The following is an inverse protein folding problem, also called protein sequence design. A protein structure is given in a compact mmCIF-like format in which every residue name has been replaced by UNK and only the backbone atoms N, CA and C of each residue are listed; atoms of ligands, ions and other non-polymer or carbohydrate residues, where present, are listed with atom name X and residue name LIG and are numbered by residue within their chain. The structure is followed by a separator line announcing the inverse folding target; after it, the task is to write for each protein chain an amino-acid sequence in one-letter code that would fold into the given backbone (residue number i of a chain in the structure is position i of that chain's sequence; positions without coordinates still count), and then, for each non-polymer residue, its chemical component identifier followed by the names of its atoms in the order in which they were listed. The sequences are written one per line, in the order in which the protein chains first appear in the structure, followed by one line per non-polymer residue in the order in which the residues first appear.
data_IF_002050652007
#
_entry.id   IF_002050652007
#
_cell.length_a   1.000
_cell.length_b   1.000
_cell.length_c   1.000
_cell.angle_alpha   90.00
_cell.angle_beta   90.00
_cell.angle_gamma   90.00
#
_symmetry.space_group_name_H-M   'P 1'
#
loop_
_entity.id
_entity.type
_entity.pdbx_description
1 polymer ?
#
# COMPACT_ATOMS: atom_id res chain seq x y z
N UNK A 1 -0.49 -8.29 -12.46
CA UNK A 1 0.96 -7.76 -12.53
C UNK A 1 1.95 -8.80 -13.18
N UNK A 2 1.97 -10.54 -13.07
CA UNK A 2 2.69 -11.17 -13.92
C UNK A 2 3.33 -10.39 -15.23
N UNK A 3 2.28 -9.80 -16.18
CA UNK A 3 2.66 -9.63 -17.56
C UNK A 3 3.19 -8.08 -17.58
N UNK A 4 3.15 -7.69 -16.06
CA UNK A 4 3.80 -5.99 -16.51
C UNK A 4 5.37 -6.12 -16.69
N UNK A 5 6.17 -5.29 -17.33
CA UNK A 5 7.31 -4.87 -18.26
C UNK A 5 7.93 -3.76 -18.30
N UNK A 6 7.05 -2.61 -17.51
CA UNK A 6 7.78 -1.44 -17.46
C UNK A 6 9.33 -1.50 -16.03
N UNK A 7 9.44 -0.28 -15.98
CA UNK A 7 10.77 -0.11 -15.13
C UNK A 7 10.20 0.04 -13.60
N UNK A 8 8.71 0.77 -13.93
CA UNK A 8 8.06 1.21 -12.60
C UNK A 8 6.92 0.50 -12.68
N UNK A 9 6.85 0.13 -11.41
CA UNK A 9 4.99 -0.37 -11.21
C UNK A 9 3.75 0.45 -10.31
N UNK A 10 2.92 0.48 -10.84
CA UNK A 10 1.72 1.45 -10.08
C UNK A 10 0.69 0.48 -10.14
N UNK A 11 0.27 0.56 -8.51
CA UNK A 11 -1.28 0.10 -8.36
C UNK A 11 -1.80 0.94 -8.76
N UNK A 12 -3.02 0.68 -9.12
CA UNK A 12 -4.51 1.43 -9.52
C UNK A 12 -6.14 0.36 -9.21
N UNK A 13 -6.58 1.51 -8.43
CA UNK A 13 -7.96 0.94 -8.04
C UNK A 13 -8.75 1.42 -9.04
N UNK A 14 -9.90 0.96 -9.87
CA UNK A 14 -10.89 1.20 -10.53
C UNK A 14 -11.66 2.19 -10.59
N UNK A 15 -11.58 2.73 -9.41
CA UNK A 15 -12.71 3.90 -8.29
C UNK A 15 -11.84 5.52 -8.16
N UNK A 16 -10.51 4.74 -8.31
CA UNK A 16 -9.89 6.32 -7.23
C UNK A 16 -9.54 7.14 -8.85
N UNK A 17 -8.98 8.26 -8.22
CA UNK A 17 -8.79 9.04 -9.20
C UNK A 17 -7.24 9.56 -9.23
N UNK A 18 -6.10 9.55 -9.99
CA UNK A 18 -4.88 9.88 -9.97
C UNK A 18 -5.10 11.14 -10.24
N UNK A 19 -3.93 12.18 -9.37
CA UNK A 19 -4.34 13.40 -9.55
C UNK A 19 -2.77 13.64 -10.64
N UNK A 20 -3.11 14.71 -11.71
CA UNK A 20 -2.43 14.70 -13.10
C UNK A 20 -0.89 14.75 -12.40
N UNK A 21 -0.42 15.18 -11.34
CA UNK A 21 1.41 15.26 -11.09
C UNK A 21 1.77 13.38 -10.41
N UNK A 22 1.24 12.39 -9.95
CA UNK A 22 1.29 11.58 -9.31
C UNK A 22 2.33 10.51 -9.77
N UNK A 23 2.43 10.17 -11.30
CA UNK A 23 3.70 9.92 -11.67
C UNK A 23 4.65 10.80 -11.48
N UNK A 24 4.95 11.87 -12.28
CA UNK A 24 6.38 12.36 -12.31
C UNK A 24 6.41 12.44 -11.13
N UNK A 25 5.92 12.57 -9.96
CA UNK A 25 6.75 13.09 -7.86
C UNK A 25 6.79 11.45 -7.71
N UNK A 26 5.95 10.15 -7.97
CA UNK A 26 6.65 8.72 -7.84
C UNK A 26 7.60 8.55 -8.23
N UNK A 27 7.85 8.48 -9.62
CA UNK A 27 9.31 8.53 -10.18
C UNK A 27 10.20 8.76 -9.79
N UNK A 28 9.89 10.55 -9.65
CA UNK A 28 11.43 11.37 -8.66
C UNK A 28 11.69 10.59 -7.44
N UNK A 29 11.08 10.06 -6.90
CA UNK A 29 11.10 9.47 -4.90
C UNK A 29 11.48 8.09 -5.79
N UNK A 30 11.34 7.47 -6.64
CA UNK A 30 11.97 5.87 -7.05
C UNK A 30 13.37 6.28 -7.88
N UNK A 31 14.10 7.23 -8.07
CA UNK A 31 15.55 7.28 -8.01
C UNK A 31 16.22 7.05 -6.89
N UNK A 32 15.58 7.21 -5.90
CA UNK A 32 16.53 7.39 -4.57
C UNK A 32 16.14 5.92 -3.66
N UNK A 33 14.76 5.68 -3.77
CA UNK A 33 13.60 4.26 -3.53
C UNK A 33 13.27 3.67 -3.93
N UNK A 34 13.28 2.34 -3.69
CA UNK A 34 12.62 1.24 -4.26
C UNK A 34 10.81 0.35 -4.45
N UNK A 35 10.52 1.50 -3.46
CA UNK A 35 8.77 1.67 -3.41
C UNK A 35 8.58 2.71 -2.98
N UNK A 36 7.27 3.75 -3.01
CA UNK A 36 7.05 4.66 -2.82
C UNK A 36 5.69 4.74 -2.21
N UNK A 37 5.04 5.22 -1.27
CA UNK A 37 3.40 5.09 -0.82
C UNK A 37 3.73 6.57 -0.69
N UNK A 38 2.50 7.21 -1.25
CA UNK A 38 1.59 8.29 -1.13
C UNK A 38 0.42 8.42 -0.47
N UNK A 39 0.41 9.64 0.11
CA UNK A 39 -1.17 9.84 1.06
C UNK A 39 -1.85 10.13 -0.19
N UNK A 40 -3.08 10.46 0.11
CA UNK A 40 -4.23 10.55 -0.40
C UNK A 40 -5.49 11.53 -0.16
N UNK A 41 -5.89 12.48 -0.55
CA UNK A 41 -7.19 13.24 0.00
C UNK A 41 -8.32 11.82 -0.06
N UNK A 42 -9.10 12.13 1.31
CA UNK A 42 -10.18 11.12 0.68
C UNK A 42 -11.62 11.48 0.70
N UNK A 43 -12.82 11.03 -0.53
CA UNK A 43 -13.70 11.83 -1.04
C UNK A 43 -14.84 11.42 -1.24
N UNK A 44 -16.40 11.27 -1.05
CA UNK A 44 -16.94 10.68 -0.88
C UNK A 44 -17.16 9.96 -2.86
N UNK A 45 -18.19 9.25 -3.19
CA UNK A 45 -18.54 8.62 -4.38
C UNK A 45 -19.09 9.97 -5.61
N UNK A 46 -19.15 10.98 -5.29
CA UNK A 46 -18.93 12.39 -6.29
C UNK A 46 -17.67 13.48 -6.61
N UNK A 47 -16.93 12.74 -5.96
CA UNK A 47 -15.32 13.27 -5.54
C UNK A 47 -15.64 14.60 -4.11
N UNK A 48 -16.38 14.78 -3.75
CA UNK A 48 -16.20 15.86 -2.68
C UNK A 48 -15.46 15.30 -1.51
N UNK A 49 -14.48 16.27 -0.95
CA UNK A 49 -13.74 16.30 -0.16
C UNK A 49 -14.66 15.49 1.33
N UNK A 50 -14.27 14.67 1.93
CA UNK A 50 -14.66 13.93 2.88
C UNK A 50 -13.30 14.09 4.21
N UNK A 51 -11.71 13.98 3.85
CA UNK A 51 -10.78 14.26 4.45
C UNK A 51 -9.58 14.44 4.00
N UNK A 52 -9.00 15.29 4.58
CA UNK A 52 -7.74 15.80 3.87
C UNK A 52 -6.54 14.98 3.42
N UNK A 53 -6.63 13.89 4.75
CA UNK A 53 -5.38 13.20 4.89
C UNK A 53 -5.88 11.50 4.87
N UNK A 54 -5.37 10.82 4.36
CA UNK A 54 -5.57 9.21 4.14
C UNK A 54 -5.09 8.69 5.84
N UNK A 55 -3.25 9.60 5.31
CA UNK A 55 -2.40 8.92 6.45
C UNK A 55 -2.81 9.25 7.67
N UNK A 56 -3.28 10.45 7.73
CA UNK A 56 -4.04 11.07 9.11
C UNK A 56 -4.81 10.00 9.61
N UNK A 57 -5.80 9.61 9.09
CA UNK A 57 -7.13 8.97 9.08
C UNK A 57 -6.96 7.43 9.93
N UNK A 58 -5.76 6.64 8.88
CA UNK A 58 -4.92 6.10 9.19
C UNK A 58 -3.94 5.35 9.82
N UNK A 59 -3.31 7.02 10.71
CA UNK A 59 -2.19 7.06 11.62
C UNK A 59 -0.87 6.40 10.99
N UNK A 60 -0.84 6.61 9.58
CA UNK A 60 0.27 5.70 9.07
C UNK A 60 1.76 6.09 9.15
N UNK A 61 2.62 5.20 9.55
CA UNK A 61 3.46 5.76 9.82
C UNK A 61 4.78 4.90 8.98
N UNK A 62 6.42 5.48 9.27
CA UNK A 62 7.51 4.79 8.90
C UNK A 62 8.11 3.92 8.99
N UNK A 63 8.16 3.24 8.99
CA UNK A 63 8.67 2.00 9.68
C UNK A 63 8.38 0.52 9.53
N UNK A 64 9.00 -0.38 8.72
CA UNK A 64 8.53 -2.17 8.79
C UNK A 64 8.07 -2.65 9.83
N UNK A 65 8.42 -2.65 10.91
CA UNK A 65 7.61 -3.42 11.76
C UNK A 65 6.74 -2.72 12.40
N UNK A 66 6.35 -1.57 12.27
CA UNK A 66 5.20 -0.69 12.45
C UNK A 66 3.85 -1.81 11.63
N UNK A 67 4.07 -1.13 10.72
CA UNK A 67 3.86 -1.58 9.36
C UNK A 67 3.75 -3.24 9.10
N UNK A 68 4.17 -4.18 9.21
CA UNK A 68 3.79 -5.56 9.53
C UNK A 68 3.00 -6.28 11.01
N UNK A 69 3.05 -5.82 12.06
CA UNK A 69 3.16 -6.04 13.23
C UNK A 69 1.94 -5.31 13.91
N UNK A 70 1.84 -3.86 13.88
CA UNK A 70 1.04 -2.97 14.57
C UNK A 70 -0.16 -2.74 13.27
N UNK A 71 -0.07 -1.85 12.62
CA UNK A 71 -0.42 -1.09 11.28
C UNK A 71 -0.19 -1.03 10.39
N UNK A 72 -0.80 -1.93 9.17
CA UNK A 72 -0.45 -1.53 8.06
C UNK A 72 -0.90 -0.48 7.07
N UNK A 73 -0.12 0.59 6.85
CA UNK A 73 -0.12 1.44 6.49
C UNK A 73 0.36 1.33 4.32
N UNK A 74 0.39 0.47 3.88
CA UNK A 74 0.34 0.10 2.83
C UNK A 74 -0.76 -0.12 1.58
N UNK A 75 -0.96 1.19 0.97
CA UNK A 75 -2.45 0.87 0.08
C UNK A 75 -2.45 1.14 -0.90
N UNK A 76 -2.53 0.33 -1.76
CA UNK A 76 -2.47 0.18 -2.90
C UNK A 76 -2.35 1.09 -4.25
N UNK A 77 -3.67 1.63 -4.19
CA UNK A 77 -4.15 2.77 -5.02
C UNK A 77 -2.37 3.92 -4.94
N UNK A 78 -1.91 4.04 -3.56
CA UNK A 78 -1.45 4.96 -3.14
C UNK A 78 0.79 4.11 -3.87
N UNK A 79 0.77 3.51 -3.83
CA UNK A 79 1.80 2.41 -4.21
C UNK A 79 2.26 2.61 -5.87
N UNK A 80 3.75 2.77 -5.52
CA UNK A 80 4.38 2.62 -7.14
C UNK A 80 5.89 2.29 -6.52
N UNK A 81 6.72 1.46 -7.42
CA UNK A 81 7.53 0.98 -6.97
C UNK A 81 8.26 0.26 -8.17
N UNK A 82 9.67 0.09 -8.07
CA UNK A 82 10.23 -0.94 -9.46
C UNK A 82 10.32 -2.21 -9.40
N UNK A 83 10.55 -2.79 -10.45
CA UNK A 83 9.76 -4.06 -11.30
C UNK A 83 11.04 -4.85 -10.08
N UNK A 84 12.06 -4.67 -9.63
CA UNK A 84 12.58 -5.76 -8.71
C UNK A 84 11.61 -6.17 -7.61
N UNK A 85 11.06 -5.04 -7.16
CA UNK A 85 10.38 -5.15 -6.05
C UNK A 85 9.05 -6.38 -6.32
N UNK A 86 8.57 -6.08 -7.99
CA UNK A 86 7.53 -6.60 -8.12
C UNK A 86 8.28 -8.45 -8.09
N UNK A 87 9.47 -8.52 -9.09
CA UNK A 87 9.81 -9.97 -8.89
C UNK A 87 10.34 -10.58 -7.69
N UNK A 88 10.73 -9.88 -6.83
CA UNK A 88 10.67 -10.25 -5.11
C UNK A 88 10.02 -11.05 -4.83
N UNK A 89 8.31 -10.14 -5.15
CA UNK A 89 7.18 -10.59 -4.48
C UNK A 89 6.35 -11.93 -4.92
N UNK A 90 6.78 -12.14 -5.96
CA UNK A 90 6.43 -13.18 -7.02
C UNK A 90 7.16 -14.49 -6.76
N UNK A 91 6.37 -15.73 -6.60
CA UNK A 91 4.77 -15.93 -6.73
C UNK A 91 4.13 -15.33 -5.44
N UNK A 92 2.99 -14.69 -5.43
CA UNK A 92 2.46 -14.25 -4.11
C UNK A 92 1.70 -15.50 -3.09
N UNK A 93 2.13 -15.79 -2.30
CA UNK A 93 1.71 -16.80 -1.12
C UNK A 93 0.55 -17.05 -1.49
N UNK A 94 -0.12 -18.23 -1.05
CA UNK A 94 -2.26 -18.29 -1.19
C UNK A 94 -2.69 -17.88 -0.11
N UNK A 95 -2.21 -17.72 0.72
CA UNK A 95 -2.72 -16.77 2.57
C UNK A 95 -2.48 -15.93 2.92
N UNK A 96 -1.72 -14.74 2.16
CA UNK A 96 -1.81 -13.49 2.20
C UNK A 96 -2.55 -12.91 2.37
N UNK A 97 -3.14 -11.91 2.83
CA UNK A 97 -4.62 -10.86 3.25
C UNK A 97 -4.92 -10.27 1.61
N UNK A 98 -4.14 -9.66 1.77
CA UNK A 98 -3.74 -8.38 0.30
C UNK A 98 -2.71 -8.30 -0.48
N UNK A 99 -2.56 -8.16 -1.68
CA UNK A 99 -1.37 -8.16 -2.46
C UNK A 99 -0.63 -7.09 -2.23
N UNK A 100 -1.38 -5.76 -2.04
CA UNK A 100 -0.05 -4.43 -1.67
C UNK A 100 0.32 -4.08 -0.33
N UNK A 101 -0.52 -5.82 0.71
CA UNK A 101 0.18 -5.90 2.12
C UNK A 101 1.53 -6.48 2.12
N UNK A 102 1.25 -7.60 0.90
CA UNK A 102 2.61 -8.58 0.44
C UNK A 102 3.49 -7.28 -0.09
N UNK A 103 3.62 -7.13 -1.19
CA UNK A 103 4.44 -6.18 -2.04
C UNK A 103 4.88 -5.16 -0.74
N UNK A 104 4.01 -4.54 0.10
CA UNK A 104 4.64 -3.57 0.57
C UNK A 104 5.82 -3.86 1.76
N UNK A 105 5.05 -5.10 2.11
CA UNK A 105 6.20 -5.88 3.29
C UNK A 105 7.41 -6.49 2.57
N UNK A 106 7.57 -6.72 1.28
CA UNK A 106 8.61 -7.42 0.43
C UNK A 106 9.35 -6.60 0.66
N UNK A 107 8.86 -5.69 -0.23
CA UNK A 107 9.50 -3.90 -0.22
C UNK A 107 10.15 -3.73 0.98
N UNK A 108 10.05 -3.50 1.96
CA UNK A 108 10.39 -2.87 3.26
C UNK A 108 11.13 -3.77 4.04
N UNK A 109 11.31 -5.19 3.55
CA UNK A 109 12.37 -6.17 4.46
C UNK A 109 13.40 -6.14 3.06
N UNK A 110 13.41 -5.99 2.35
CA UNK A 110 14.21 -6.08 1.44
C UNK A 110 15.15 -4.83 0.42
N UNK A 111 14.54 -3.90 0.22
CA UNK A 111 14.60 -2.60 -0.15
C UNK A 111 14.45 -1.80 0.43
N UNK A 112 14.17 -0.39 0.31
CA UNK A 112 14.05 1.40 0.72
C UNK A 112 13.03 1.47 0.27
N UNK A 113 11.84 1.63 1.32
CA UNK A 113 10.59 2.13 0.86
C UNK A 113 10.91 3.60 1.72
N UNK A 114 10.02 4.34 1.23
CA UNK A 114 9.55 5.91 1.24
C UNK A 114 8.09 6.18 1.21
N UNK A 115 7.95 6.66 2.51
CA UNK A 115 6.31 6.97 2.78
C UNK A 115 6.74 8.76 2.53
N UNK A 116 5.87 9.42 1.41
CA UNK A 116 5.98 10.03 1.51
C UNK A 116 4.20 11.30 1.62
N UNK A 117 4.19 12.11 1.97
CA UNK A 117 3.09 13.55 2.63
C UNK A 117 2.63 13.63 1.23
N UNK A 118 2.75 13.89 0.24
CA UNK A 118 1.80 14.25 -1.18
C UNK A 118 0.54 13.56 -1.42
N UNK A 119 -0.05 14.05 -1.57
CA UNK A 119 -1.65 13.91 -1.65
C UNK A 119 -1.43 13.38 -3.31
N UNK A 120 -1.40 12.19 -3.76
CA UNK A 120 -1.28 11.86 -4.86
C UNK A 120 -2.62 11.39 -5.75
N UNK A 121 -3.43 11.19 -5.18
CA UNK A 121 -4.76 10.30 -5.31
C UNK A 121 -6.01 10.72 -4.74
N UNK A 122 -7.05 11.18 -5.62
CA UNK A 122 -8.65 10.83 -4.77
C UNK A 122 -9.25 9.47 -4.27
N UNK A 123 -8.84 9.38 -3.42
CA UNK A 123 -9.03 7.76 -2.65
C UNK A 123 -11.06 8.22 -2.66
N UNK A 124 -11.87 7.31 -3.68
CA UNK A 124 -13.03 7.54 -3.26
C UNK A 124 -13.44 6.46 -1.82
N UNK A 125 -14.62 6.90 -1.41
CA UNK A 125 -14.62 6.23 -0.11
C UNK A 125 -16.15 5.70 -0.60
N UNK A 126 -17.30 4.71 -0.83
CA UNK A 126 -18.04 4.08 -0.67
C UNK A 126 -18.32 3.57 0.66
N UNK A 127 -19.86 3.38 0.68
CA UNK A 127 -20.25 2.83 1.72
C UNK A 127 -19.92 1.54 2.37
N UNK A 128 -19.54 0.59 1.19
CA UNK A 128 -19.13 -0.70 1.19
C UNK A 128 -17.68 -0.62 1.18
N UNK A 129 -16.34 -0.03 1.04
CA UNK A 129 -15.10 0.05 1.04
C UNK A 129 -15.04 -0.69 1.97
N UNK A 130 -14.15 -1.70 2.04
CA UNK A 130 -13.48 -2.69 3.33
C UNK A 130 -12.32 -1.96 4.13
N UNK A 131 -11.50 -1.05 3.65
CA UNK A 131 -10.58 -0.73 3.95
C UNK A 131 -10.45 0.56 5.02
N UNK A 132 -11.59 1.37 4.99
CA UNK A 132 -10.87 2.56 5.67
C UNK A 132 -12.40 3.10 6.13
N UNK A 133 -12.97 2.12 7.24
CA UNK A 133 -13.73 2.94 8.13
C UNK A 133 -13.88 3.72 9.44
N UNK A 134 -12.63 4.41 9.50
CA UNK A 134 -12.81 5.26 10.94
C UNK A 134 -12.62 4.37 12.18
N UNK A 135 -13.88 3.61 12.10
CA UNK A 135 -14.53 3.14 13.07
C UNK A 135 -14.01 1.71 13.79
N UNK A 136 -12.39 1.03 12.82
CA UNK A 136 -11.75 0.32 13.17
C UNK A 136 -11.50 -0.87 12.14
N UNK A 137 -11.11 -1.81 12.02
CA UNK A 137 -10.82 -3.13 11.56
C UNK A 137 -12.22 -3.93 10.93
N UNK A 138 -12.88 -4.15 10.14
CA UNK A 138 -14.20 -5.20 9.95
C UNK A 138 -13.64 -6.66 10.33
N UNK A 139 -12.32 -6.89 10.10
CA UNK A 139 -11.76 -8.52 11.00
C UNK A 139 -11.81 -8.51 12.43
N UNK A 140 -12.15 -9.56 12.32
CA UNK A 140 -11.17 -9.80 14.17
C UNK A 140 -10.60 -9.83 14.45
N UNK A 141 -9.70 -9.78 16.12
CA UNK A 141 -8.44 -9.42 16.44
C UNK A 141 -7.89 -10.91 15.89
N UNK A 142 -8.18 -12.12 15.92
CA UNK A 142 -8.10 -13.34 15.37
C UNK A 142 -7.79 -13.51 14.25
N UNK A 143 -8.41 -13.02 13.66
CA UNK A 143 -8.06 -13.01 11.79
C UNK A 143 -6.86 -12.16 11.44
N UNK A 144 -7.18 -10.46 12.52
CA UNK A 144 -5.81 -9.47 12.14
C UNK A 144 -4.49 -10.53 12.32
N UNK A 145 -4.67 -11.09 13.55
CA UNK A 145 -3.36 -11.66 14.01
C UNK A 145 -2.61 -13.07 13.38
N UNK A 146 -4.32 -13.88 12.22
CA UNK A 146 -3.61 -14.44 11.49
C UNK A 146 -2.92 -14.15 10.16
N UNK A 147 -3.66 -13.03 10.10
CA UNK A 147 -2.59 -12.40 8.65
C UNK A 147 -1.44 -11.81 8.64
N UNK A 148 -0.95 -11.03 10.45
CA UNK A 148 0.37 -10.54 10.69
C UNK A 148 0.71 -11.83 10.42
N UNK A 149 0.33 -13.02 10.80
CA UNK A 149 1.92 -14.27 11.17
C UNK A 149 1.51 -14.79 9.92
N UNK A 150 0.62 -14.70 9.10
CA UNK A 150 1.10 -15.10 7.73
C UNK A 150 2.01 -14.43 6.67
N UNK A 151 2.11 -13.15 6.97
CA UNK A 151 3.11 -12.14 6.49
C UNK A 151 4.22 -12.44 7.11
N UNK A 152 4.51 -12.53 7.96
CA UNK A 152 5.80 -12.43 8.98
C UNK A 152 6.52 -14.43 8.75
N UNK A 153 5.76 -15.04 8.52
CA UNK A 153 5.90 -16.34 7.90
C UNK A 153 6.54 -16.48 6.20
N UNK A 154 5.96 -15.83 5.68
CA UNK A 154 6.25 -15.66 4.33
C UNK A 154 7.35 -14.88 4.00
N UNK A 155 7.59 -13.80 4.79
CA UNK A 155 8.85 -12.95 4.61
C UNK A 155 10.30 -13.81 5.25
N UNK A 156 9.84 -14.41 6.20
CA UNK A 156 11.12 -15.09 7.09
C UNK A 156 11.34 -16.41 5.67
N UNK A 157 10.63 -17.21 4.99
CA UNK A 157 10.67 -18.20 3.84
C UNK A 157 11.14 -17.25 2.56
N UNK A 158 11.65 -15.88 2.53
CA UNK A 158 11.99 -15.30 1.18
C UNK A 158 13.35 -15.26 2.02
N UNK A 159 14.18 -15.51 3.16
CA UNK A 159 15.22 -15.44 3.71
C UNK A 159 15.70 -16.79 3.52
N UNK A 160 15.34 -17.70 3.61
CA UNK A 160 15.83 -19.02 4.03
C UNK A 160 15.75 -19.78 2.40
#
# INVERSE_FOLDING_TARGET
MKESKGDYIFLADQDDVWKPNKVEVCIKWLQNYDCVVSDAEVTDSNLNPLYPSLYAIMQVRQGHIYNTVWKNGYTGCCMAFRHEVLNASLPFPKDIPMHDIWIGNVAAYKYNVKFISEKLVLFRRHEDTISCNGKGSKYSIWQQMKFRWSIIKNIVNLYI
#
